data_IF_313229279804
#
_entry.id   IF_313229279804
#
_cell.length_a   1.000
_cell.length_b   1.000
_cell.length_c   1.000
_cell.angle_alpha   90.00
_cell.angle_beta   90.00
_cell.angle_gamma   90.00
#
_symmetry.space_group_name_H-M   'P 1'
#
loop_
_entity.id
_entity.type
_entity.pdbx_description
1 polymer ?
#
# COMPACT_ATOMS: atom_id res chain seq x y z
N UNK A 1 -11.95 -12.41 4.97
CA UNK A 1 -11.05 -13.70 4.79
C UNK A 1 -10.25 -13.98 3.18
N UNK A 2 -9.43 -14.25 2.97
CA UNK A 2 -8.60 -14.74 1.51
C UNK A 2 -8.71 -15.93 0.97
N UNK A 3 -8.78 -15.79 0.16
CA UNK A 3 -9.28 -17.49 -0.71
C UNK A 3 -8.29 -17.71 -2.36
N UNK A 4 -7.34 -18.66 -2.50
CA UNK A 4 -6.64 -18.88 -3.82
C UNK A 4 -7.68 -19.52 -4.53
N UNK A 5 -8.06 -19.52 -5.86
CA UNK A 5 -8.19 -19.68 -6.87
C UNK A 5 -7.20 -20.48 -7.57
N UNK A 6 -7.65 -21.61 -8.28
CA UNK A 6 -6.47 -22.38 -8.84
C UNK A 6 -7.25 -22.64 -10.02
N UNK A 7 -7.03 -21.58 -11.18
CA UNK A 7 -7.54 -22.18 -12.81
C UNK A 7 -7.82 -23.17 -13.49
N UNK A 8 -6.24 -23.74 -13.88
CA UNK A 8 -6.17 -25.48 -13.60
C UNK A 8 -6.63 -26.02 -13.39
N UNK A 9 -7.01 -26.20 -11.77
CA UNK A 9 -7.93 -27.16 -11.56
C UNK A 9 -9.18 -27.38 -10.97
N UNK A 10 -9.59 -25.55 -10.86
CA UNK A 10 -10.75 -25.69 -10.42
C UNK A 10 -11.60 -25.42 -8.76
N UNK A 11 -9.89 -25.13 -8.78
CA UNK A 11 -10.62 -25.56 -6.71
C UNK A 11 -10.20 -24.46 -6.41
N UNK A 12 -10.70 -24.05 -5.30
CA UNK A 12 -10.66 -22.76 -4.32
C UNK A 12 -9.77 -23.76 -2.93
N UNK A 13 -9.14 -22.61 -2.26
CA UNK A 13 -7.60 -22.83 -0.95
C UNK A 13 -8.42 -21.72 -0.18
N UNK A 14 -8.98 -21.83 0.98
CA UNK A 14 -8.92 -20.35 2.02
C UNK A 14 -8.55 -20.70 3.07
N UNK A 15 -7.79 -19.38 3.56
CA UNK A 15 -6.57 -19.13 4.34
C UNK A 15 -7.36 -18.84 5.66
N UNK A 16 -8.31 -19.26 5.84
CA UNK A 16 -9.28 -18.48 7.19
C UNK A 16 -8.81 -19.27 8.29
N UNK A 17 -8.85 -20.56 8.59
CA UNK A 17 -8.02 -21.63 9.43
C UNK A 17 -6.60 -21.10 9.59
N UNK A 18 -6.00 -20.97 8.99
CA UNK A 18 -4.56 -20.23 9.05
C UNK A 18 -4.09 -18.91 9.72
N UNK A 19 -5.44 -18.19 9.27
CA UNK A 19 -5.41 -16.72 10.12
C UNK A 19 -6.18 -17.14 11.18
N UNK A 20 -6.90 -17.77 11.67
CA UNK A 20 -7.68 -17.91 13.32
C UNK A 20 -6.51 -18.64 14.11
N UNK A 21 -5.38 -19.70 13.68
CA UNK A 21 -4.32 -20.04 14.23
C UNK A 21 -3.30 -19.03 14.84
N UNK A 22 -3.79 -18.04 14.78
CA UNK A 22 -2.25 -16.93 14.60
C UNK A 22 -2.82 -15.87 15.13
N UNK A 23 -4.15 -15.60 15.18
CA UNK A 23 -4.85 -14.38 15.73
C UNK A 23 -5.88 -14.39 16.70
N UNK A 24 -6.25 -14.30 17.89
CA UNK A 24 -7.18 -14.13 18.41
C UNK A 24 -8.54 -13.07 18.19
N UNK A 25 -8.47 -12.73 17.41
CA UNK A 25 -8.81 -11.48 16.41
C UNK A 25 -9.80 -12.04 15.70
N UNK A 26 -10.95 -12.12 15.80
CA UNK A 26 -12.10 -13.17 14.41
C UNK A 26 -12.05 -12.00 13.43
N UNK A 27 -12.08 -10.57 13.32
CA UNK A 27 -12.48 -9.92 12.24
C UNK A 27 -11.28 -9.20 11.75
N UNK A 28 -10.95 -9.90 10.51
CA UNK A 28 -9.55 -9.63 9.26
C UNK A 28 -10.41 -9.09 8.02
N UNK A 29 -10.39 -7.89 8.12
CA UNK A 29 -10.77 -7.61 7.28
C UNK A 29 -9.54 -6.68 6.21
N UNK A 30 -9.48 -7.49 4.94
CA UNK A 30 -8.38 -7.46 4.01
C UNK A 30 -8.51 -6.79 3.03
N UNK A 31 -7.97 -5.60 2.61
CA UNK A 31 -8.62 -4.39 1.59
C UNK A 31 -7.31 -4.52 0.56
N UNK A 32 -6.16 -4.82 0.37
CA UNK A 32 -5.10 -4.78 -0.30
C UNK A 32 -4.06 -6.21 -0.10
N UNK A 33 -3.87 -6.59 -1.35
CA UNK A 33 -3.25 -7.42 -1.98
C UNK A 33 -2.15 -6.96 -2.78
N UNK A 34 -0.64 -7.46 -2.70
CA UNK A 34 0.33 -7.43 -3.27
C UNK A 34 1.43 -8.54 -3.57
N UNK A 35 1.71 -8.82 -4.57
CA UNK A 35 2.65 -10.32 -4.94
C UNK A 35 4.17 -8.83 -4.69
N UNK A 36 4.74 -9.34 -3.52
CA UNK A 36 6.13 -8.64 -3.27
C UNK A 36 7.66 -9.63 -4.10
N UNK A 37 7.18 -11.01 -4.27
CA UNK A 37 8.18 -11.98 -4.82
C UNK A 37 7.39 -12.69 -5.31
N UNK A 38 8.07 -13.50 -6.07
CA UNK A 38 7.35 -15.17 -6.97
C UNK A 38 6.50 -15.91 -5.69
N UNK A 39 5.15 -15.95 -5.94
CA UNK A 39 4.73 -17.10 -4.87
C UNK A 39 4.68 -15.95 -3.60
N UNK A 40 5.02 -15.13 -3.38
CA UNK A 40 4.48 -14.33 -2.26
C UNK A 40 3.58 -13.48 -2.25
N UNK A 41 2.64 -13.42 -1.41
CA UNK A 41 1.82 -12.02 -1.42
C UNK A 41 1.74 -11.72 0.32
N UNK A 42 1.66 -10.03 0.17
CA UNK A 42 1.59 -9.18 1.43
C UNK A 42 -0.11 -8.87 1.22
N UNK A 43 -0.52 -8.88 2.53
CA UNK A 43 -2.01 -8.62 2.27
C UNK A 43 -2.21 -7.46 3.85
N UNK A 44 -2.94 -6.31 3.70
CA UNK A 44 -2.79 -5.67 4.72
C UNK A 44 -4.07 -5.46 4.56
N UNK A 45 -4.72 -4.99 6.00
CA UNK A 45 -6.37 -4.64 6.47
C UNK A 45 -6.61 -3.51 7.49
N UNK A 46 -7.60 -3.48 7.90
CA UNK A 46 -8.13 -2.64 8.88
C UNK A 46 -7.31 -2.51 10.03
N UNK A 47 -7.62 -3.81 10.63
CA UNK A 47 -7.07 -4.26 12.06
C UNK A 47 -6.06 -5.17 12.29
N UNK A 48 -5.44 -5.82 10.87
CA UNK A 48 -4.76 -6.89 11.35
C UNK A 48 -3.21 -6.47 10.60
N UNK A 49 -2.85 -5.67 10.49
CA UNK A 49 -1.35 -5.01 9.81
C UNK A 49 -0.97 -5.84 8.53
N UNK A 50 -0.12 -6.51 8.38
CA UNK A 50 0.14 -7.44 6.99
C UNK A 50 0.61 -8.53 7.62
N UNK A 51 0.04 -9.50 6.76
CA UNK A 51 0.50 -10.89 6.21
C UNK A 51 1.25 -11.27 5.04
N UNK A 52 1.96 -12.09 5.36
CA UNK A 52 2.64 -12.73 4.32
C UNK A 52 2.05 -14.32 3.87
N UNK A 53 1.53 -14.73 2.72
CA UNK A 53 1.08 -15.25 2.11
C UNK A 53 1.89 -16.21 1.09
N UNK A 54 2.38 -17.77 1.55
CA UNK A 54 3.20 -18.42 0.48
C UNK A 54 1.78 -18.53 -0.41
N UNK A 55 1.98 -18.73 -1.39
CA UNK A 55 1.00 -19.45 -2.36
C UNK A 55 1.17 -21.23 -2.77
N UNK A 56 2.16 -21.30 -2.94
CA UNK A 56 2.88 -22.32 -3.06
C UNK A 56 2.71 -23.63 -2.22
N UNK A 57 3.20 -23.29 -0.73
CA UNK A 57 3.26 -23.99 0.57
C UNK A 57 1.99 -23.51 1.00
N UNK A 58 0.68 -22.81 0.85
CA UNK A 58 -0.56 -22.48 1.29
C UNK A 58 0.50 -21.88 3.10
N UNK A 59 1.05 -21.12 3.56
CA UNK A 59 1.21 -20.70 4.53
C UNK A 59 0.89 -19.40 4.69
N UNK A 60 0.54 -18.94 5.64
CA UNK A 60 -0.13 -17.39 6.11
C UNK A 60 0.87 -16.78 7.73
N UNK A 61 1.69 -16.07 7.33
CA UNK A 61 2.33 -15.53 8.55
C UNK A 61 2.24 -14.42 9.14
N UNK A 62 1.95 -13.98 9.88
CA UNK A 62 1.74 -12.01 10.59
C UNK A 62 3.34 -11.97 10.41
N UNK A 63 3.37 -10.66 9.36
CA UNK A 63 5.06 -9.78 9.26
C UNK A 63 4.74 -9.05 10.28
N UNK A 64 5.91 -8.49 10.83
CA UNK A 64 5.94 -7.64 12.03
C UNK A 64 7.13 -6.67 11.69
N UNK A 65 6.49 -5.37 10.49
CA UNK A 65 7.88 -4.60 10.39
C UNK A 65 9.13 -4.23 11.12
N UNK A 66 8.63 -4.49 12.94
CA UNK A 66 9.71 -4.20 14.14
C UNK A 66 10.62 -4.75 14.03
N UNK A 67 10.88 -6.31 13.60
CA UNK A 67 12.00 -7.07 12.89
C UNK A 67 12.96 -6.63 12.17
N UNK A 68 12.42 -5.70 11.48
CA UNK A 68 13.16 -5.02 9.79
C UNK A 68 14.12 -3.97 10.18
N UNK A 69 13.71 -2.79 11.64
CA UNK A 69 14.10 -1.93 11.51
C UNK A 69 14.99 -1.95 13.64
N UNK A 70 15.56 -1.18 13.76
CA UNK A 70 15.65 -0.80 15.37
C UNK A 70 14.64 0.59 15.57
N UNK A 71 13.99 1.06 14.71
CA UNK A 71 13.25 2.41 14.88
C UNK A 71 11.80 1.75 15.29
N UNK A 72 12.21 2.76 16.79
CA UNK A 72 11.03 2.63 17.23
C UNK A 72 9.53 2.78 16.47
N UNK A 73 8.69 1.68 16.02
CA UNK A 73 7.66 2.11 14.89
C UNK A 73 6.49 1.61 15.64
N UNK A 74 5.17 2.78 16.01
CA UNK A 74 3.81 2.28 16.26
C UNK A 74 4.00 1.36 15.66
N UNK A 75 2.88 0.37 15.90
CA UNK A 75 2.17 -0.70 15.18
C UNK A 75 1.14 -0.53 13.92
N UNK A 76 1.31 -0.67 13.07
CA UNK A 76 0.24 0.33 11.45
C UNK A 76 -0.40 -1.12 11.97
N UNK A 77 -1.18 -0.85 12.49
CA UNK A 77 -2.77 -2.35 12.30
C UNK A 77 -3.49 -1.91 11.07
N UNK A 78 -3.37 -0.46 10.35
CA UNK A 78 -4.68 -0.38 9.63
C UNK A 78 -3.80 0.09 8.56
N UNK A 79 -3.53 -0.95 7.55
CA UNK A 79 -3.03 -0.88 6.32
C UNK A 79 -3.86 -0.70 5.00
N UNK A 80 -4.04 0.53 4.35
CA UNK A 80 -4.90 0.53 3.04
C UNK A 80 -4.38 0.50 1.74
N UNK A 81 -3.24 0.46 1.63
CA UNK A 81 -2.30 0.33 0.36
C UNK A 81 -1.32 -0.64 0.50
N UNK A 82 -0.93 -1.48 -0.35
CA UNK A 82 0.99 -1.95 -0.40
C UNK A 82 1.12 -2.35 -2.07
N UNK A 83 1.83 -1.78 -2.39
CA UNK A 83 2.03 -1.70 -3.59
C UNK A 83 3.61 -2.17 -3.94
N UNK A 84 4.14 -3.24 -4.79
CA UNK A 84 5.67 -2.74 -5.83
C UNK A 84 5.79 -2.36 -6.15
N UNK A 85 7.23 -1.37 -6.71
CA UNK A 85 7.65 -0.67 -7.30
C UNK A 85 8.43 -1.34 -8.74
N UNK A 86 8.89 -0.23 -9.36
CA UNK A 86 9.49 -0.64 -11.01
C UNK A 86 11.08 -1.13 -9.65
N UNK A 87 11.12 -0.57 -9.14
CA UNK A 87 13.17 -1.07 -8.85
C UNK A 87 13.16 -2.07 -7.32
N UNK A 88 11.74 -2.53 -7.27
CA UNK A 88 11.20 -3.69 -6.58
C UNK A 88 10.93 -3.48 -4.88
N UNK A 89 10.70 -1.96 -4.82
CA UNK A 89 10.75 -2.01 -2.95
C UNK A 89 9.22 -2.24 -2.79
N UNK A 90 8.85 -2.39 -1.54
CA UNK A 90 7.49 -2.49 -1.44
C UNK A 90 7.10 -1.08 -0.69
N UNK A 91 6.15 -0.29 -0.86
CA UNK A 91 5.73 0.58 -0.39
C UNK A 91 4.14 0.09 0.52
N UNK A 92 4.31 0.49 2.03
CA UNK A 92 2.92 0.50 2.74
C UNK A 92 2.38 2.02 2.91
N UNK A 93 1.12 1.73 2.76
CA UNK A 93 0.64 3.18 4.18
C UNK A 93 -0.64 2.91 4.52
N UNK A 94 -1.25 3.71 5.49
CA UNK A 94 -2.19 3.34 6.35
C UNK A 94 -2.16 4.53 7.15
N UNK A 95 -2.82 4.23 8.71
CA UNK A 95 -3.04 5.57 9.78
C UNK A 95 -1.54 6.15 9.83
N UNK A 96 -0.70 5.39 10.07
CA UNK A 96 0.67 5.89 10.49
C UNK A 96 1.20 5.86 9.31
N UNK A 97 2.28 6.72 9.15
CA UNK A 97 3.67 6.66 8.49
C UNK A 97 3.71 5.59 6.81
N UNK A 98 3.88 6.64 6.03
CA UNK A 98 4.40 5.97 4.63
C UNK A 98 5.79 5.11 5.10
N UNK A 99 5.51 3.88 4.44
CA UNK A 99 6.91 2.80 4.64
C UNK A 99 7.33 1.98 3.43
N UNK A 100 8.69 1.90 3.14
CA UNK A 100 9.14 1.52 2.18
C UNK A 100 10.47 0.55 2.49
N UNK A 101 10.35 -0.49 1.81
CA UNK A 101 10.57 -1.82 2.37
C UNK A 101 11.53 -2.24 1.47
N UNK A 102 12.69 -2.80 1.68
CA UNK A 102 13.37 -2.95 0.60
C UNK A 102 13.84 -4.98 1.04
N UNK A 103 13.51 -5.35 1.00
CA UNK A 103 13.30 -7.40 0.86
C UNK A 103 14.78 -7.75 0.74
N UNK A 104 15.88 -7.23 -0.22
CA UNK A 104 16.86 -7.75 -0.53
C UNK A 104 17.74 -7.66 0.67
N UNK A 105 17.72 -6.34 1.41
CA UNK A 105 18.58 -5.93 2.38
C UNK A 105 17.72 -6.19 3.89
N UNK A 106 16.56 -6.67 4.12
CA UNK A 106 15.74 -6.56 4.94
C UNK A 106 16.17 -5.11 6.15
N UNK A 107 15.35 -4.04 5.09
CA UNK A 107 15.32 -2.80 6.02
C UNK A 107 14.18 -2.01 5.41
N UNK A 108 13.57 -1.12 6.70
CA UNK A 108 12.96 -0.45 5.65
C UNK A 108 13.26 1.21 6.46
N UNK A 109 12.24 1.93 5.55
CA UNK A 109 12.22 3.46 5.75
C UNK A 109 11.14 3.83 5.77
N UNK A 110 10.93 5.19 6.51
CA UNK A 110 9.87 5.64 7.46
C UNK A 110 9.54 7.22 6.80
N UNK A 111 8.75 7.30 6.14
CA UNK A 111 8.57 8.72 5.68
C UNK A 111 7.60 9.55 6.71
N UNK A 112 7.91 9.94 8.00
CA UNK A 112 7.34 11.10 9.18
C UNK A 112 6.70 12.25 8.33
N UNK A 113 5.27 12.15 9.01
CA UNK A 113 4.66 13.34 8.05
C UNK A 113 3.70 12.98 7.30
N UNK A 114 4.01 11.79 6.37
CA UNK A 114 2.87 11.23 5.56
C UNK A 114 2.27 10.11 6.20
N UNK A 115 0.75 10.59 6.51
CA UNK A 115 0.27 9.68 7.41
C UNK A 115 -1.78 9.93 6.86
N UNK A 116 -2.14 8.84 7.43
CA UNK A 116 -3.51 8.19 6.60
C UNK A 116 -3.53 8.12 5.00
N UNK A 117 -2.22 7.42 4.69
CA UNK A 117 -2.27 7.28 3.57
C UNK A 117 -3.52 6.27 3.00
N UNK A 118 -3.97 6.34 1.44
CA UNK A 118 -5.26 5.51 1.01
C UNK A 118 -4.90 4.74 -0.10
N UNK A 119 -3.78 5.95 -0.70
CA UNK A 119 -3.07 5.03 -2.45
C UNK A 119 -1.95 5.52 -2.45
N UNK A 120 -1.25 4.85 -3.19
CA UNK A 120 0.21 4.89 -3.30
C UNK A 120 0.44 4.23 -4.93
N UNK A 121 0.80 5.20 -5.64
CA UNK A 121 0.92 4.74 -7.28
C UNK A 121 2.60 5.69 -7.77
N UNK A 122 3.25 4.58 -8.45
CA UNK A 122 4.64 4.76 -8.99
C UNK A 122 4.04 5.72 -9.90
N UNK A 123 4.67 7.33 -9.97
CA UNK A 123 4.84 8.18 -10.93
C UNK A 123 5.72 8.34 -11.88
N UNK A 124 6.83 7.61 -11.60
CA UNK A 124 7.95 7.96 -12.70
C UNK A 124 9.39 6.68 -11.38
N UNK A 125 10.65 6.62 -12.59
CA UNK A 125 11.48 5.72 -11.60
C UNK A 125 12.19 6.61 -10.15
N UNK A 126 11.50 7.77 -9.96
CA UNK A 126 12.29 8.87 -8.95
C UNK A 126 11.38 8.98 -7.93
N UNK A 127 9.59 9.49 -8.62
CA UNK A 127 8.46 9.88 -7.80
C UNK A 127 7.36 8.66 -7.34
N UNK A 128 6.55 8.99 -6.42
CA UNK A 128 5.67 7.95 -5.82
C UNK A 128 4.31 9.70 -5.94
N UNK A 129 3.34 8.69 -6.39
CA UNK A 129 2.27 9.54 -5.76
C UNK A 129 1.62 8.99 -4.45
N UNK A 130 1.24 9.75 -3.73
CA UNK A 130 0.57 9.65 -2.15
C UNK A 130 -0.59 9.97 -2.03
N UNK A 131 -2.03 9.14 -2.06
CA UNK A 131 -2.78 9.83 -1.57
C UNK A 131 -3.26 9.70 -0.36
N UNK A 132 -4.16 10.60 0.00
CA UNK A 132 -4.51 10.88 1.64
C UNK A 132 -5.80 11.26 2.00
N UNK A 133 -6.27 11.41 3.65
CA UNK A 133 -7.21 11.47 3.60
C UNK A 133 -7.44 13.11 3.60
N UNK A 134 -6.03 13.78 3.58
CA UNK A 134 -6.18 15.21 3.33
C UNK A 134 -5.70 15.94 2.22
N UNK A 135 -5.27 15.12 1.03
CA UNK A 135 -4.93 15.52 -0.20
C UNK A 135 -3.89 14.62 -0.84
N UNK A 136 -3.57 15.19 -1.88
CA UNK A 136 -2.40 14.46 -2.80
C UNK A 136 -0.59 15.21 -2.76
N UNK A 137 0.29 13.76 -2.61
CA UNK A 137 1.41 14.57 -2.45
C UNK A 137 2.52 13.72 -3.65
N UNK A 138 2.99 14.10 -3.88
CA UNK A 138 4.20 13.81 -4.41
C UNK A 138 5.71 13.52 -3.83
N UNK A 139 5.69 12.41 -3.70
CA UNK A 139 7.42 12.05 -3.30
C UNK A 139 8.31 11.98 -3.96
N UNK A 140 9.87 12.79 -3.38
CA UNK A 140 10.58 12.15 -3.99
C UNK A 140 11.28 11.05 -3.27
N UNK A 141 11.51 9.90 -4.01
CA UNK A 141 11.91 8.51 -3.29
C UNK A 141 13.61 8.35 -2.77
N UNK A 142 14.28 9.17 -3.81
CA UNK A 142 15.69 9.13 -3.50
C UNK A 142 16.03 10.01 -2.54
N UNK A 143 15.29 11.36 -2.31
CA UNK A 143 15.64 11.73 -1.46
C UNK A 143 14.78 12.67 -0.13
N UNK A 144 13.85 11.64 -0.29
CA UNK A 144 12.34 11.59 0.73
C UNK A 144 12.12 12.88 0.88
N UNK A 145 12.00 13.46 -0.15
CA UNK A 145 10.78 15.23 0.32
C UNK A 145 10.01 14.69 -0.52
N UNK A 146 9.08 15.44 0.14
CA UNK A 146 7.54 15.35 -0.35
C UNK A 146 7.10 16.98 -0.60
N UNK A 147 6.28 17.32 -1.36
CA UNK A 147 5.28 18.42 -1.57
C UNK A 147 3.73 18.15 -1.22
N UNK A 148 3.15 18.78 -0.69
CA UNK A 148 1.71 18.97 -1.27
C UNK A 148 1.10 19.80 -2.88
N UNK A 149 0.35 18.95 -3.24
CA UNK A 149 -0.34 19.31 -4.28
C UNK A 149 -1.73 19.95 -4.42
N UNK A 150 -2.03 21.11 -4.74
CA UNK A 150 -3.08 21.71 -4.23
C UNK A 150 -4.02 21.66 -5.03
N UNK A 151 -4.98 21.21 -4.69
CA UNK A 151 -6.26 20.64 -5.62
C UNK A 151 -6.92 22.21 -5.83
N UNK A 152 -7.83 22.46 -7.59
CA UNK A 152 -8.46 23.37 -7.01
C UNK A 152 -9.67 23.47 -6.07
N UNK A 153 -9.76 22.40 -5.92
CA UNK A 153 -11.59 22.19 -4.77
C UNK A 153 -10.73 21.89 -3.31
N UNK A 154 -9.32 22.21 -3.44
CA UNK A 154 -8.59 22.10 -1.87
C UNK A 154 -8.54 20.95 -0.99
N UNK A 155 -8.34 20.78 0.08
CA UNK A 155 -8.04 19.16 0.50
C UNK A 155 -9.12 18.33 -0.08
N UNK A 156 -8.92 17.26 -0.42
CA UNK A 156 -10.21 16.39 -0.45
C UNK A 156 -9.63 14.50 0.08
N UNK A 157 -10.37 14.27 0.17
CA UNK A 157 -10.32 12.63 0.57
C UNK A 157 -10.08 12.25 -0.64
N UNK A 158 -8.85 11.45 -0.97
CA UNK A 158 -8.39 10.88 -2.37
C UNK A 158 -8.49 9.08 -1.58
N UNK A 159 -9.30 8.64 -2.60
CA UNK A 159 -9.62 7.19 -2.05
C UNK A 159 -8.54 6.54 -2.73
N UNK A 160 -8.72 6.73 -4.46
CA UNK A 160 -7.66 5.93 -5.56
C UNK A 160 -7.11 6.88 -6.33
N UNK A 161 -5.66 6.09 -6.87
CA UNK A 161 -5.07 6.81 -7.73
C UNK A 161 -4.68 5.89 -8.86
N UNK A 162 -4.65 6.11 -9.96
CA UNK A 162 -4.17 5.39 -11.43
C UNK A 162 -3.64 6.49 -12.09
N UNK A 163 -2.10 6.47 -12.25
CA UNK A 163 -1.22 6.57 -13.13
C UNK A 163 -1.31 5.89 -14.47
N UNK A 164 -2.26 6.87 -15.38
CA UNK A 164 -1.79 6.39 -16.53
C UNK A 164 -0.76 6.60 -17.81
N UNK A 165 -0.37 5.56 -18.80
CA UNK A 165 0.42 5.63 -19.37
C UNK A 165 0.90 6.81 -20.64
N UNK A 166 -0.09 7.23 -20.49
CA UNK A 166 -0.28 8.82 -21.24
C UNK A 166 0.45 9.87 -20.29
N UNK A 167 0.84 9.78 -19.45
CA UNK A 167 1.39 10.54 -18.00
C UNK A 167 -0.13 11.75 -16.95
N UNK A 168 -0.71 11.39 -17.31
CA UNK A 168 -2.45 11.54 -16.75
C UNK A 168 -2.54 10.90 -15.53
N UNK A 169 -2.86 11.28 -14.34
CA UNK A 169 -2.96 10.71 -12.77
C UNK A 169 -4.51 11.20 -12.87
N UNK A 170 -5.10 10.16 -12.51
CA UNK A 170 -6.55 9.85 -12.15
C UNK A 170 -6.51 9.71 -10.60
N UNK A 171 -7.27 10.73 -10.16
CA UNK A 171 -7.65 10.65 -9.04
C UNK A 171 -9.22 10.60 -8.68
N UNK A 172 -9.81 9.46 -8.00
CA UNK A 172 -11.23 8.87 -7.17
C UNK A 172 -10.71 9.40 -5.64
N UNK A 173 -11.78 10.46 -5.54
CA UNK A 173 -11.90 11.18 -4.08
C UNK A 173 -13.36 10.89 -3.82
N UNK A 174 -13.66 10.83 -2.29
CA UNK A 174 -14.53 10.35 -1.38
C UNK A 174 -15.60 11.62 -1.55
N UNK A 175 -16.75 11.47 -2.33
CA UNK A 175 -18.05 12.39 -2.25
C UNK A 175 -18.11 13.59 -3.49
N UNK A 176 -16.27 14.30 -4.42
CA UNK A 176 -16.65 15.49 -5.02
C UNK A 176 -16.15 14.55 -6.60
N UNK A 177 -16.15 13.25 -6.38
CA UNK A 177 -15.74 12.48 -8.30
C UNK A 177 -14.43 12.26 -8.27
N UNK A 178 -14.11 11.96 -9.74
CA UNK A 178 -12.99 12.00 -10.19
C UNK A 178 -12.38 12.97 -11.26
N UNK A 179 -11.08 13.26 -10.70
CA UNK A 179 -10.27 14.19 -11.19
C UNK A 179 -8.95 13.54 -11.79
N UNK A 180 -8.63 14.54 -12.68
CA UNK A 180 -7.56 14.36 -14.00
C UNK A 180 -6.53 15.32 -13.78
N UNK A 181 -5.22 14.67 -13.59
CA UNK A 181 -4.18 16.05 -13.13
C UNK A 181 -3.25 15.77 -14.11
N UNK A 182 -2.72 16.66 -14.89
CA UNK A 182 -1.38 16.68 -15.26
C UNK A 182 -0.71 17.70 -14.68
N UNK A 183 0.96 16.73 -14.49
CA UNK A 183 1.96 17.03 -13.84
C UNK A 183 2.52 18.18 -14.59
N UNK A 184 2.60 18.12 -15.93
CA UNK A 184 3.72 18.47 -16.58
C UNK A 184 3.30 20.31 -16.87
N UNK A 185 1.38 20.78 -16.92
CA UNK A 185 0.94 22.35 -16.72
C UNK A 185 0.75 22.53 -15.66
N UNK A 186 0.73 21.46 -14.80
CA UNK A 186 0.15 21.57 -13.51
C UNK A 186 -1.52 22.14 -13.57
N UNK A 187 -2.50 21.18 -13.95
CA UNK A 187 -3.97 21.43 -14.21
C UNK A 187 -4.50 20.10 -13.90
N UNK A 188 -5.63 20.53 -13.74
CA UNK A 188 -6.81 19.05 -13.20
C UNK A 188 -7.85 19.63 -13.92
#
# INVERSE_FOLDING_TARGET
GISLYQSKTGKWHSFLSSFDQQIKDKNHIFITLCEVSPGIIWAGGFTSGIYKINKNTLSVEYFSPYLLSHVNMRPDKYIRDIVKDSRGYIWSGGYYNLKCFNLATNSVRLYPGLNSITSIVEKDKDNMWIGTVGGLYLLNRNTGEYQFIEMEIGAAYINTLYQADDGLLYIGTNGVGVFVYNHQNKTF
#
